data_IF_897753644869
#
_entry.id   IF_897753644869
#
_cell.length_a   1.000
_cell.length_b   1.000
_cell.length_c   1.000
_cell.angle_alpha   90.00
_cell.angle_beta   90.00
_cell.angle_gamma   90.00
#
_symmetry.space_group_name_H-M   'P 1'
#
loop_
_entity.id
_entity.type
_entity.pdbx_description
1 polymer ?
#
# COMPACT_ATOMS: atom_id res chain seq x y z
N UNK A 1 7.65 2.98 15.85
CA UNK A 1 7.90 3.27 13.97
C UNK A 1 6.83 2.94 13.31
N UNK A 2 6.18 3.65 13.17
CA UNK A 2 4.73 2.82 12.03
C UNK A 2 4.99 2.06 11.56
N UNK A 3 4.35 0.94 11.30
CA UNK A 3 4.64 -0.35 9.74
C UNK A 3 3.25 -0.43 9.14
N UNK A 4 3.88 0.04 7.88
CA UNK A 4 2.60 -0.05 6.68
C UNK A 4 2.54 -2.00 6.11
N UNK A 5 1.83 -2.33 5.99
CA UNK A 5 1.29 -3.63 4.60
C UNK A 5 0.90 -3.59 4.00
N UNK A 6 1.70 -3.69 2.76
CA UNK A 6 1.28 -3.44 1.35
C UNK A 6 0.99 -4.43 0.92
N UNK A 7 -0.43 -4.62 0.38
CA UNK A 7 -1.08 -5.95 0.28
C UNK A 7 -1.59 -5.74 -1.31
N UNK A 8 -1.23 -6.92 -2.13
CA UNK A 8 -2.09 -7.10 -3.28
C UNK A 8 -3.38 -8.02 -3.07
N UNK A 9 -4.13 -7.55 -3.62
CA UNK A 9 -5.47 -8.96 -3.88
C UNK A 9 -5.73 -9.77 -4.78
N UNK A 10 -5.56 -10.89 -5.35
CA UNK A 10 -5.82 -11.57 -6.28
C UNK A 10 -7.02 -12.01 -6.62
N UNK A 11 -7.21 -12.45 -8.37
CA UNK A 11 -8.74 -12.41 -8.91
C UNK A 11 -9.80 -12.98 -7.61
N UNK A 12 -9.34 -13.53 -6.48
CA UNK A 12 -10.19 -14.22 -5.64
C UNK A 12 -10.62 -13.30 -4.41
N UNK A 13 -9.87 -12.32 -4.40
CA UNK A 13 -9.57 -11.18 -3.32
C UNK A 13 -9.09 -12.00 -1.73
N UNK A 14 -8.07 -12.84 -2.04
CA UNK A 14 -7.25 -13.29 -1.45
C UNK A 14 -6.13 -12.14 -0.81
N UNK A 15 -5.97 -11.21 0.04
CA UNK A 15 -4.47 -10.35 0.59
C UNK A 15 -3.44 -10.93 0.81
N UNK A 16 -2.76 -10.42 -0.23
CA UNK A 16 -1.32 -11.72 -0.28
C UNK A 16 -0.26 -10.07 -0.26
N UNK A 17 0.87 -10.50 0.74
CA UNK A 17 1.48 -9.32 1.21
C UNK A 17 2.48 -9.27 0.17
N UNK A 18 2.81 -7.52 -0.03
CA UNK A 18 4.64 -8.01 -0.81
C UNK A 18 5.26 -6.96 -0.88
N UNK A 19 4.83 -5.97 0.93
CA UNK A 19 5.96 -5.15 1.32
C UNK A 19 5.88 -4.90 2.53
N UNK A 20 6.71 -4.38 3.41
CA UNK A 20 6.31 -3.76 4.60
C UNK A 20 7.45 -2.63 4.42
N UNK A 21 6.60 -1.96 5.20
CA UNK A 21 6.97 -0.52 5.00
C UNK A 21 7.45 0.04 6.55
N UNK A 22 8.60 0.70 7.36
CA UNK A 22 9.15 0.81 8.32
C UNK A 22 9.52 2.46 8.24
N UNK A 23 9.09 3.35 8.81
CA UNK A 23 9.50 5.00 9.28
C UNK A 23 9.34 5.09 10.10
N UNK A 24 9.59 6.70 10.36
CA UNK A 24 10.11 7.35 11.58
C UNK A 24 8.52 8.03 11.64
N UNK A 25 7.73 8.85 10.54
CA UNK A 25 6.97 9.84 10.28
C UNK A 25 6.32 9.48 9.64
N UNK A 26 5.27 9.33 9.13
CA UNK A 26 3.86 9.55 8.55
C UNK A 26 3.12 10.37 8.05
N UNK A 27 3.04 11.13 6.81
CA UNK A 27 1.54 12.01 6.55
C UNK A 27 1.26 11.21 5.29
N UNK A 28 -0.15 11.38 5.38
CA UNK A 28 -0.72 10.45 4.17
C UNK A 28 -0.58 11.16 2.99
N UNK A 29 0.18 12.32 2.57
CA UNK A 29 0.74 12.47 1.24
C UNK A 29 2.34 11.93 1.06
N UNK A 30 2.72 11.11 1.74
CA UNK A 30 3.85 10.01 1.12
C UNK A 30 3.53 8.93 0.61
N UNK A 31 2.31 8.04 1.44
CA UNK A 31 1.77 7.26 0.82
C UNK A 31 1.73 7.32 -1.04
N UNK A 32 1.45 8.45 -1.13
CA UNK A 32 0.89 8.68 -2.83
C UNK A 32 2.27 8.55 -3.67
N UNK A 33 3.13 9.04 -3.01
CA UNK A 33 4.09 9.16 -3.57
C UNK A 33 4.81 7.67 -3.87
N UNK A 34 4.71 6.48 -2.88
CA UNK A 34 5.06 5.37 -2.83
C UNK A 34 4.54 4.46 -4.04
N UNK A 35 3.16 4.62 -3.73
CA UNK A 35 1.90 4.09 -4.48
C UNK A 35 2.18 4.14 -6.41
N UNK A 36 2.12 5.79 -6.15
CA UNK A 36 3.47 6.23 -7.67
C UNK A 36 4.39 5.78 -8.16
N UNK A 37 5.39 5.34 -7.08
CA UNK A 37 6.89 4.41 -7.77
C UNK A 37 6.48 3.76 -8.13
N UNK A 38 5.59 2.24 -7.33
CA UNK A 38 4.94 1.24 -6.90
C UNK A 38 4.46 1.24 -8.34
N UNK A 39 3.43 1.88 -9.10
CA UNK A 39 2.83 1.89 -10.15
C UNK A 39 3.80 1.80 -11.43
N UNK A 40 4.58 3.14 -11.35
CA UNK A 40 5.41 3.12 -12.09
C UNK A 40 6.33 1.90 -12.53
N UNK A 41 6.58 1.66 -11.75
CA UNK A 41 7.49 0.48 -11.59
C UNK A 41 7.41 -0.34 -12.41
N UNK A 42 5.30 -1.32 -11.98
CA UNK A 42 4.89 -2.44 -12.73
C UNK A 42 4.58 -1.95 -14.06
N UNK A 43 4.50 -0.41 -14.38
CA UNK A 43 4.01 -0.40 -15.69
C UNK A 43 5.50 -0.37 -16.65
N UNK A 44 6.65 -0.26 -16.32
CA UNK A 44 7.65 -0.26 -16.86
C UNK A 44 8.29 -1.55 -17.06
N UNK A 45 7.31 -2.52 -16.51
CA UNK A 45 7.70 -4.54 -16.49
C UNK A 45 6.22 -4.45 -17.57
N UNK A 46 5.23 -3.76 -17.59
CA UNK A 46 3.88 -4.70 -18.29
C UNK A 46 3.12 -3.41 -18.25
N UNK A 47 3.01 -2.68 -19.70
CA UNK A 47 2.78 -1.82 -19.91
C UNK A 47 1.17 -1.53 -20.15
N UNK A 48 1.07 -3.02 -20.50
CA UNK A 48 -0.89 -2.36 -20.40
C UNK A 48 -1.44 -3.36 -19.28
N UNK A 49 -0.74 -3.23 -18.09
CA UNK A 49 -1.36 -3.42 -16.74
C UNK A 49 -1.73 -2.22 -16.08
N UNK A 50 -3.30 -2.44 -15.52
CA UNK A 50 -4.00 -1.30 -15.25
C UNK A 50 -4.24 -1.64 -13.58
N UNK A 51 -4.22 -0.69 -12.97
CA UNK A 51 -4.30 -0.23 -11.33
C UNK A 51 -6.16 0.25 -11.13
N UNK A 52 -6.95 -0.95 -10.26
CA UNK A 52 -8.31 -1.11 -10.03
C UNK A 52 -8.37 -0.41 -9.31
N UNK A 53 -7.24 0.44 -8.00
CA UNK A 53 -7.60 0.97 -7.29
C UNK A 53 -6.39 1.13 -5.59
N UNK A 54 -6.74 1.86 -5.26
CA UNK A 54 -5.69 1.75 -3.63
C UNK A 54 -6.96 1.90 -3.07
N UNK A 55 -6.30 1.09 -1.77
CA UNK A 55 -7.52 1.01 -0.72
C UNK A 55 -5.96 1.28 0.81
N UNK A 56 -6.03 2.83 1.42
CA UNK A 56 -5.71 3.43 2.43
C UNK A 56 -6.36 3.02 3.76
N UNK A 57 -6.02 1.86 4.54
CA UNK A 57 -6.73 1.80 5.87
C UNK A 57 -5.84 2.41 6.98
N UNK A 58 -6.56 2.86 8.04
CA UNK A 58 -5.96 3.83 9.15
C UNK A 58 -6.56 2.58 10.30
N UNK A 59 -5.63 1.28 10.21
CA UNK A 59 -5.72 0.88 11.58
C UNK A 59 -5.46 1.10 12.73
N UNK A 60 -4.61 1.89 12.80
CA UNK A 60 -4.15 3.34 14.39
C UNK A 60 -5.80 3.94 14.86
N UNK A 61 -6.67 3.88 13.91
CA UNK A 61 -7.63 4.25 14.33
C UNK A 61 -9.03 3.18 15.49
N UNK A 62 -8.31 1.87 14.61
CA UNK A 62 -9.22 0.61 15.25
C UNK A 62 -8.31 0.55 16.89
N UNK A 63 -7.20 0.59 17.09
CA UNK A 63 -6.88 0.49 18.53
C UNK A 63 -7.37 1.24 19.39
N UNK A 64 -8.44 0.84 20.45
CA UNK A 64 -8.71 1.04 21.62
C UNK A 64 -7.47 1.30 22.11
N UNK A 65 -7.65 2.22 23.25
CA UNK A 65 -6.42 2.70 24.13
C UNK A 65 -6.69 1.49 25.35
N UNK A 66 -5.41 0.90 25.17
CA UNK A 66 -5.55 -0.20 26.78
C UNK A 66 -5.16 0.76 27.76
#
# INVERSE_FOLDING_TARGET
YPLYSLLVFDARQHALPVAWVITRSFAKHEISKWMKALYDRILSVDPSWKVNGFIIDDAVLEIDPI
#
